data_IF_645041746215
#
_entry.id   IF_645041746215
#
_cell.length_a   1.000
_cell.length_b   1.000
_cell.length_c   1.000
_cell.angle_alpha   90.00
_cell.angle_beta   90.00
_cell.angle_gamma   90.00
#
_symmetry.space_group_name_H-M   'P 1'
#
loop_
_entity.id
_entity.type
_entity.pdbx_description
1 polymer ?
#
# COMPACT_ATOMS: atom_id res chain seq x y z
N UNK A 1 12.85 27.27 -44.55
CA UNK A 1 13.43 25.33 -44.63
C UNK A 1 14.65 25.00 -43.44
N UNK A 2 14.88 25.80 -42.70
CA UNK A 2 15.97 25.70 -41.85
C UNK A 2 14.93 25.63 -39.96
N UNK A 3 14.22 25.98 -39.87
CA UNK A 3 12.97 26.03 -38.58
C UNK A 3 12.23 25.37 -38.38
N UNK A 4 11.81 24.37 -39.41
CA UNK A 4 11.01 22.90 -39.03
C UNK A 4 11.99 21.77 -38.89
N UNK A 5 13.61 22.19 -38.79
CA UNK A 5 13.87 20.87 -38.48
C UNK A 5 14.63 20.77 -36.99
N UNK A 6 14.93 22.09 -36.75
CA UNK A 6 15.43 22.77 -35.46
C UNK A 6 14.29 22.46 -34.15
N UNK A 7 12.85 22.86 -34.88
CA UNK A 7 11.69 22.55 -33.95
C UNK A 7 11.72 21.06 -33.76
N UNK A 8 10.97 20.24 -34.73
CA UNK A 8 11.34 18.54 -34.50
C UNK A 8 12.41 18.09 -33.70
N UNK A 9 13.41 18.59 -34.47
CA UNK A 9 14.77 17.71 -33.34
C UNK A 9 14.32 18.42 -31.83
N UNK A 10 13.99 19.28 -31.57
CA UNK A 10 13.45 20.29 -29.85
C UNK A 10 12.27 19.18 -29.43
N UNK A 11 11.46 18.98 -29.91
CA UNK A 11 10.60 18.29 -29.54
C UNK A 11 10.84 16.59 -29.02
N UNK A 12 11.75 16.30 -29.77
CA UNK A 12 11.97 14.51 -29.47
C UNK A 12 13.06 14.90 -28.84
N UNK A 13 13.86 15.26 -28.24
CA UNK A 13 14.33 15.69 -27.27
C UNK A 13 13.90 15.83 -25.99
N UNK A 14 12.84 16.97 -25.93
CA UNK A 14 11.78 16.88 -24.76
C UNK A 14 11.25 15.68 -24.26
N UNK A 15 10.39 14.89 -25.15
CA UNK A 15 9.88 13.57 -24.84
C UNK A 15 11.02 12.37 -24.55
N UNK A 16 11.99 12.50 -24.83
CA UNK A 16 13.21 11.47 -23.84
C UNK A 16 13.61 11.84 -22.94
N UNK A 17 13.45 13.10 -22.61
CA UNK A 17 14.27 13.61 -21.28
C UNK A 17 13.11 13.21 -20.38
N UNK A 18 11.45 13.39 -20.43
CA UNK A 18 10.38 13.24 -19.61
C UNK A 18 10.11 11.32 -19.34
N UNK A 19 10.69 10.69 -20.16
CA UNK A 19 10.03 9.13 -19.87
C UNK A 19 11.52 8.64 -18.73
N UNK A 20 12.25 9.09 -18.56
CA UNK A 20 13.06 8.94 -17.59
C UNK A 20 13.09 9.36 -16.31
N UNK A 21 12.48 10.41 -16.04
CA UNK A 21 11.96 10.94 -14.79
C UNK A 21 11.46 9.84 -14.06
N UNK A 22 10.58 8.74 -14.67
CA UNK A 22 9.22 8.35 -14.13
C UNK A 22 9.61 6.97 -13.21
N UNK A 23 11.05 6.93 -13.19
CA UNK A 23 11.66 5.14 -12.78
C UNK A 23 12.17 5.18 -11.58
N UNK A 24 12.58 6.87 -10.88
CA UNK A 24 13.54 6.47 -9.32
C UNK A 24 12.41 6.85 -7.90
N UNK A 25 11.26 6.11 -7.88
CA UNK A 25 10.29 5.92 -6.82
C UNK A 25 11.09 4.61 -6.55
N UNK A 26 12.49 5.11 -6.18
CA UNK A 26 13.08 3.70 -5.13
C UNK A 26 13.03 4.29 -3.86
N UNK A 27 11.86 3.94 -2.95
CA UNK A 27 11.71 3.25 -1.38
C UNK A 27 13.08 3.15 -1.35
N UNK A 28 14.01 3.61 -0.66
CA UNK A 28 15.30 3.54 -0.35
C UNK A 28 15.01 2.15 1.02
N UNK A 29 15.31 0.82 0.40
CA UNK A 29 15.39 -0.37 1.63
C UNK A 29 16.40 0.58 2.16
N UNK A 30 15.98 0.69 3.49
CA UNK A 30 16.88 1.41 4.65
C UNK A 30 18.10 0.19 4.81
N UNK A 31 19.67 0.39 4.48
CA UNK A 31 20.57 -0.35 4.74
C UNK A 31 20.58 -1.11 6.14
N UNK A 32 20.41 -2.27 6.15
CA UNK A 32 20.16 -3.09 7.27
C UNK A 32 21.07 -2.45 8.84
N UNK A 33 20.29 -2.00 9.25
CA UNK A 33 20.90 -1.39 10.53
C UNK A 33 20.53 -2.66 11.80
N UNK A 34 21.91 -2.89 12.52
CA UNK A 34 21.08 -3.44 13.64
C UNK A 34 20.54 -2.97 14.75
N UNK A 35 19.72 -1.52 14.68
CA UNK A 35 18.77 -0.83 15.83
C UNK A 35 17.67 -0.69 14.61
N UNK A 36 17.54 -1.40 13.36
CA UNK A 36 15.93 -1.81 12.78
C UNK A 36 15.57 -2.76 12.70
N UNK A 37 14.07 -3.17 12.89
CA UNK A 37 13.34 -4.48 12.66
C UNK A 37 12.56 -4.12 12.03
N UNK A 38 12.05 -4.99 11.01
CA UNK A 38 11.06 -5.04 10.15
C UNK A 38 10.19 -5.81 10.91
N UNK A 39 8.69 -5.45 10.84
CA UNK A 39 7.63 -5.99 11.44
C UNK A 39 6.83 -6.73 10.26
N UNK A 40 6.89 -7.02 9.47
CA UNK A 40 6.56 -7.24 8.02
C UNK A 40 6.42 -9.03 8.24
N UNK A 41 5.48 -9.51 7.57
CA UNK A 41 4.61 -10.71 8.22
C UNK A 41 3.98 -11.36 8.61
N UNK A 42 3.48 -12.51 8.87
CA UNK A 42 2.00 -12.95 9.55
C UNK A 42 1.62 -12.62 10.45
N UNK A 43 0.55 -11.94 10.88
CA UNK A 43 -0.61 -11.08 11.75
C UNK A 43 -1.56 -11.89 12.05
N UNK A 44 -2.11 -12.01 13.24
CA UNK A 44 -3.32 -12.23 13.72
C UNK A 44 -4.10 -11.26 13.59
N UNK A 45 -5.05 -11.77 12.79
CA UNK A 45 -6.51 -10.58 12.01
C UNK A 45 -7.89 -10.67 12.32
N UNK A 46 -8.33 -10.07 12.50
CA UNK A 46 -10.04 -10.59 13.19
C UNK A 46 -10.85 -9.16 12.54
N UNK A 47 -11.24 -9.10 11.39
CA UNK A 47 -12.32 -8.04 10.70
C UNK A 47 -13.49 -8.47 11.21
N UNK A 48 -13.96 -7.09 12.16
CA UNK A 48 -15.21 -7.15 12.57
C UNK A 48 -16.75 -6.36 12.03
N UNK A 49 -18.09 -7.20 11.84
CA UNK A 49 -18.91 -6.53 10.80
C UNK A 49 -19.34 -5.21 11.47
N UNK A 50 -19.44 -4.88 13.02
CA UNK A 50 -19.70 -3.67 13.26
C UNK A 50 -18.93 -3.29 14.59
N UNK A 51 -18.99 -1.97 14.99
CA UNK A 51 -18.48 -1.33 16.46
C UNK A 51 -19.20 -2.17 17.58
N UNK A 52 -20.38 -3.00 17.78
CA UNK A 52 -20.64 -2.84 18.91
C UNK A 52 -19.82 -4.15 19.49
N UNK A 53 -19.15 -5.36 18.83
CA UNK A 53 -18.63 -5.91 18.93
C UNK A 53 -16.88 -6.18 19.66
N UNK A 54 -16.58 -4.78 18.79
CA UNK A 54 -15.33 -4.34 18.97
C UNK A 54 -15.12 -4.21 20.72
N UNK A 55 -16.46 -3.41 21.38
CA UNK A 55 -16.96 -3.02 22.88
C UNK A 55 -16.49 -4.28 23.67
N UNK A 56 -16.59 -5.62 23.29
CA UNK A 56 -16.99 -6.59 24.37
C UNK A 56 -15.71 -7.46 23.87
N UNK A 57 -14.56 -7.35 23.25
CA UNK A 57 -13.70 -8.44 22.89
C UNK A 57 -12.50 -7.38 23.55
N UNK A 58 -11.55 -8.24 24.34
CA UNK A 58 -10.74 -7.59 25.01
C UNK A 58 -9.54 -7.53 24.52
N UNK A 59 -9.00 -6.81 23.07
CA UNK A 59 -8.61 -6.90 21.99
C UNK A 59 -6.85 -6.48 22.08
N UNK A 60 -6.84 -5.24 23.26
CA UNK A 60 -5.83 -4.77 24.18
C UNK A 60 -5.30 -5.67 25.20
N UNK A 61 -5.75 -6.29 25.65
CA UNK A 61 -5.21 -6.96 26.68
C UNK A 61 -4.25 -8.22 26.02
N UNK A 62 -2.98 -8.33 26.66
CA UNK A 62 -1.96 -9.13 26.52
C UNK A 62 -2.31 -10.80 26.97
N UNK A 63 -3.24 -10.77 27.21
CA UNK A 63 -3.35 -12.30 27.74
C UNK A 63 -4.72 -12.45 27.06
N UNK A 64 -5.24 -12.03 26.03
CA UNK A 64 -6.19 -12.29 24.95
C UNK A 64 -5.91 -13.24 24.10
N UNK A 65 -6.38 -14.33 24.04
CA UNK A 65 -6.12 -15.91 23.17
C UNK A 65 -6.93 -15.35 21.60
N UNK A 66 -5.89 -15.24 20.94
CA UNK A 66 -5.93 -14.65 19.57
C UNK A 66 -5.91 -16.14 18.46
N UNK A 67 -5.99 -17.18 18.77
CA UNK A 67 -5.17 -18.20 18.13
C UNK A 67 -6.75 -18.76 17.67
N UNK A 68 -8.05 -18.40 17.36
CA UNK A 68 -8.63 -18.06 16.44
C UNK A 68 -8.89 -17.05 15.42
N UNK A 69 -7.95 -16.35 15.33
CA UNK A 69 -7.75 -15.16 14.61
C UNK A 69 -7.38 -15.74 13.24
N UNK A 70 -7.47 -15.39 12.20
CA UNK A 70 -7.26 -15.96 10.78
C UNK A 70 -5.49 -14.86 10.90
N UNK A 71 -5.31 -15.58 9.79
CA UNK A 71 -3.55 -14.67 9.89
C UNK A 71 -4.14 -13.84 8.51
N UNK A 72 -3.00 -13.07 8.46
CA UNK A 72 -3.09 -11.69 7.91
C UNK A 72 -1.54 -11.33 7.27
N UNK A 73 -0.79 -11.29 5.75
CA UNK A 73 -0.26 -10.74 5.54
C UNK A 73 0.31 -9.67 5.10
N UNK A 74 1.08 -8.49 6.05
CA UNK A 74 1.61 -6.96 6.50
C UNK A 74 2.71 -6.75 6.02
N UNK A 75 2.97 -6.13 4.54
CA UNK A 75 1.80 -5.06 4.35
C UNK A 75 0.99 -5.65 3.24
N UNK A 76 -0.19 -5.09 3.17
CA UNK A 76 -1.28 -6.23 2.14
C UNK A 76 -3.04 -5.59 2.44
N UNK A 77 -3.54 -4.90 1.37
CA UNK A 77 -4.74 -4.85 1.78
C UNK A 77 -5.40 -5.61 1.83
N UNK A 78 -6.98 -5.67 3.27
CA UNK A 78 -7.21 -7.01 3.52
C UNK A 78 -8.13 -7.52 2.52
N UNK A 79 -9.09 -6.57 1.37
CA UNK A 79 -9.87 -7.16 0.73
C UNK A 79 -8.90 -8.07 -0.70
N UNK A 80 -8.25 -7.65 -0.72
CA UNK A 80 -7.30 -8.76 -1.70
C UNK A 80 -6.83 -9.93 -0.72
N UNK A 81 -7.15 -9.92 0.28
CA UNK A 81 -6.62 -11.50 1.09
C UNK A 81 -8.26 -11.84 1.48
N UNK A 82 -8.79 -11.90 1.25
CA UNK A 82 -10.22 -12.17 1.19
C UNK A 82 -11.11 -11.96 2.79
N UNK A 83 -10.76 -10.85 3.34
CA UNK A 83 -11.76 -10.53 4.57
C UNK A 83 -12.42 -9.96 4.18
N UNK A 84 -12.78 -9.09 2.98
CA UNK A 84 -13.84 -8.00 2.47
C UNK A 84 -13.82 -7.95 0.88
N UNK A 85 -15.08 -7.66 0.30
CA UNK A 85 -15.10 -7.31 -0.74
C UNK A 85 -14.40 -6.18 -1.48
N UNK A 86 -13.96 -5.34 -2.46
CA UNK A 86 -12.85 -4.45 -2.75
C UNK A 86 -14.65 -3.43 -3.40
N UNK A 87 -14.45 -1.95 -2.28
CA UNK A 87 -15.70 -1.43 -3.22
C UNK A 87 -14.40 -0.41 -4.00
N UNK A 88 -15.80 -0.39 -4.69
CA UNK A 88 -15.14 0.86 -6.25
C UNK A 88 -16.16 1.58 -6.15
N UNK A 89 -16.06 3.41 -6.46
CA UNK A 89 -17.12 4.25 -6.82
C UNK A 89 -17.28 5.29 -5.47
N UNK A 90 -17.79 6.49 -5.97
CA UNK A 90 -17.78 7.48 -5.22
C UNK A 90 -19.00 7.13 -3.44
N UNK A 91 -18.68 7.60 -2.73
CA UNK A 91 -19.27 7.20 -1.06
C UNK A 91 -20.99 7.42 -1.72
N UNK A 92 -21.60 6.65 -1.55
CA UNK A 92 -23.18 6.67 -1.66
C UNK A 92 -24.19 7.21 -0.66
N UNK A 93 -23.65 8.65 -0.20
CA UNK A 93 -23.57 9.46 0.61
C UNK A 93 -22.76 11.17 0.31
N UNK A 94 -23.15 11.72 -0.73
CA UNK A 94 -22.58 13.30 -0.49
C UNK A 94 -23.28 14.13 -1.29
#
# INVERSE_FOLDING_TARGET
MKDHFLARFTLTWLTVIMAESSVWAVIPEQAPSEYVQSLNGTWRFKLFANNHLLKTTPYQEKSLDDRAWSPIEVPGNWEMQGFEEPRYGTPVDS
#
